data_IF_598206381393
#
_entry.id   IF_598206381393
#
_cell.length_a   1.000
_cell.length_b   1.000
_cell.length_c   1.000
_cell.angle_alpha   90.00
_cell.angle_beta   90.00
_cell.angle_gamma   90.00
#
_symmetry.space_group_name_H-M   'P 1'
#
loop_
_entity.id
_entity.type
_entity.pdbx_description
1 polymer ?
#
# COMPACT_ATOMS: atom_id res chain seq x y z
N UNK A 1 -26.62 8.61 0.94
CA UNK A 1 -26.30 7.20 0.91
C UNK A 1 -24.92 7.19 0.51
N UNK A 2 -24.51 5.71 1.06
CA UNK A 2 -23.36 5.49 0.25
C UNK A 2 -23.45 4.59 -0.73
N UNK A 3 -23.33 4.42 -2.11
CA UNK A 3 -23.60 3.42 -3.18
C UNK A 3 -22.39 2.58 -2.94
N UNK A 4 -22.87 1.62 -2.96
CA UNK A 4 -22.60 -0.19 -2.86
C UNK A 4 -22.34 -0.27 -4.51
N UNK A 5 -20.96 -0.78 -4.90
CA UNK A 5 -20.32 -1.43 -6.14
C UNK A 5 -20.63 -2.56 -5.93
N UNK A 6 -21.32 -3.04 -7.10
CA UNK A 6 -21.75 -4.99 -7.47
C UNK A 6 -21.29 -5.31 -8.19
N UNK A 7 -21.15 -4.26 -9.74
CA UNK A 7 -20.57 -5.14 -10.83
C UNK A 7 -18.74 -5.31 -11.09
N UNK A 8 -18.62 -5.66 -11.09
CA UNK A 8 -17.37 -6.16 -11.92
C UNK A 8 -16.76 -5.31 -13.31
N UNK A 9 -15.67 -4.71 -13.23
CA UNK A 9 -14.86 -3.80 -14.37
C UNK A 9 -14.07 -3.16 -14.15
N UNK A 10 -13.43 -2.38 -14.66
CA UNK A 10 -12.18 -1.58 -15.04
C UNK A 10 -12.57 -0.28 -13.87
N UNK A 11 -12.15 0.09 -12.90
CA UNK A 11 -11.71 1.35 -12.47
C UNK A 11 -12.06 2.32 -12.84
N UNK A 12 -11.03 2.70 -14.17
CA UNK A 12 -11.65 3.55 -14.78
C UNK A 12 -12.03 3.69 -16.18
N UNK A 13 -12.80 4.45 -16.61
CA UNK A 13 -13.50 4.84 -18.02
C UNK A 13 -12.53 5.45 -18.80
N UNK A 14 -13.13 5.34 -20.23
CA UNK A 14 -11.86 5.29 -20.90
C UNK A 14 -11.52 7.06 -21.16
N UNK A 15 -11.88 7.83 -20.34
CA UNK A 15 -11.82 9.16 -20.50
C UNK A 15 -10.90 9.48 -18.92
N UNK A 16 -10.84 8.73 -18.28
CA UNK A 16 -10.15 8.55 -16.99
C UNK A 16 -10.51 8.69 -15.83
N UNK A 17 -11.78 9.07 -15.95
CA UNK A 17 -12.50 9.00 -14.85
C UNK A 17 -13.14 7.87 -13.90
N UNK A 18 -13.44 7.53 -12.66
CA UNK A 18 -14.10 6.71 -12.09
C UNK A 18 -14.93 6.20 -12.82
N UNK A 19 -15.38 4.67 -13.45
CA UNK A 19 -16.54 4.35 -13.97
C UNK A 19 -17.51 3.98 -13.19
N UNK A 20 -17.06 3.63 -11.71
CA UNK A 20 -18.41 3.61 -10.40
C UNK A 20 -17.54 4.32 -9.56
N UNK A 21 -18.41 4.52 -8.78
CA UNK A 21 -18.23 5.39 -7.04
C UNK A 21 -18.76 4.80 -6.04
N UNK A 22 -17.96 4.52 -5.19
CA UNK A 22 -18.49 3.88 -3.76
C UNK A 22 -17.86 2.67 -3.34
N UNK A 23 -18.36 2.39 -2.85
CA UNK A 23 -17.55 1.16 -1.64
C UNK A 23 -18.24 -0.14 -2.01
N UNK A 24 -17.15 -1.42 -2.46
CA UNK A 24 -17.01 -2.90 -2.33
C UNK A 24 -16.88 -3.79 -1.35
N UNK A 25 -17.26 -4.88 -1.02
CA UNK A 25 -16.83 -6.01 -0.05
C UNK A 25 -15.68 -6.82 -0.34
N UNK A 26 -16.27 -6.93 -2.19
CA UNK A 26 -15.16 -7.37 -2.74
C UNK A 26 -14.01 -7.02 -3.62
N UNK A 27 -13.11 -7.87 -3.95
CA UNK A 27 -12.37 -6.80 -5.27
C UNK A 27 -13.01 -7.29 -6.38
N UNK A 28 -13.85 -6.09 -7.02
CA UNK A 28 -14.49 -5.60 -7.99
C UNK A 28 -14.15 -4.71 -9.11
N UNK A 29 -13.07 -3.91 -9.06
CA UNK A 29 -12.00 -2.69 -10.09
C UNK A 29 -11.14 -3.19 -10.09
N UNK A 30 -11.23 -3.50 -11.41
CA UNK A 30 -9.76 -3.98 -11.85
C UNK A 30 -9.05 -2.38 -11.82
N UNK A 31 -8.30 -2.31 -11.11
CA UNK A 31 -7.05 -1.40 -11.28
C UNK A 31 -5.98 -1.38 -12.44
N UNK A 32 -5.41 -0.11 -12.99
CA UNK A 32 -4.23 0.12 -14.20
C UNK A 32 -3.77 1.12 -14.13
N UNK A 33 -2.00 1.12 -13.30
CA UNK A 33 -1.81 2.50 -13.55
C UNK A 33 -1.65 3.10 -14.92
N UNK A 34 -1.61 1.72 -16.18
CA UNK A 34 -1.75 2.81 -17.09
C UNK A 34 -2.82 3.77 -17.93
N UNK A 35 -3.76 3.38 -17.42
CA UNK A 35 -5.25 3.54 -17.73
C UNK A 35 -5.30 5.40 -16.60
N UNK A 36 -4.47 6.10 -15.86
CA UNK A 36 -4.28 7.16 -15.08
C UNK A 36 -3.91 8.10 -16.29
N UNK A 37 -5.13 8.90 -16.48
CA UNK A 37 -4.64 10.10 -17.39
C UNK A 37 -3.89 11.20 -16.54
N UNK A 38 -2.90 11.44 -15.87
CA UNK A 38 -2.11 12.02 -15.17
C UNK A 38 -0.92 12.15 -15.15
N UNK A 39 0.22 13.25 -15.57
CA UNK A 39 1.55 13.34 -15.40
C UNK A 39 2.11 11.97 -14.62
N UNK A 40 2.99 11.29 -14.37
CA UNK A 40 3.86 9.86 -14.04
C UNK A 40 3.84 10.78 -12.37
N UNK A 41 4.73 12.48 -11.86
CA UNK A 41 4.94 12.16 -11.37
C UNK A 41 3.81 12.75 -10.18
N UNK A 42 2.30 12.74 -10.48
CA UNK A 42 1.24 13.05 -9.93
C UNK A 42 0.46 11.98 -9.26
N UNK A 43 0.59 10.76 -10.28
CA UNK A 43 0.28 9.57 -9.53
C UNK A 43 0.84 8.91 -8.30
N UNK A 44 -0.06 8.51 -7.76
CA UNK A 44 0.42 7.82 -5.81
C UNK A 44 -0.37 6.30 -5.82
N UNK A 45 1.11 5.34 -5.36
CA UNK A 45 0.36 4.07 -4.69
C UNK A 45 1.68 4.09 -3.94
N UNK A 46 0.52 3.48 -3.11
CA UNK A 46 1.14 2.54 -1.62
C UNK A 46 0.35 1.22 -1.39
N UNK A 47 1.34 0.03 -0.64
CA UNK A 47 0.99 -1.04 0.12
C UNK A 47 1.11 -0.35 1.67
N UNK A 48 0.21 -0.90 2.39
CA UNK A 48 0.34 -0.82 3.70
C UNK A 48 0.13 -1.66 4.67
N UNK A 49 0.76 -2.04 5.77
CA UNK A 49 0.16 -3.11 6.83
C UNK A 49 0.10 -2.50 8.00
N UNK A 50 -0.65 -2.77 8.59
CA UNK A 50 -0.41 -2.86 10.08
C UNK A 50 -0.81 -3.95 10.84
N UNK A 51 0.02 -4.56 11.35
CA UNK A 51 0.40 -5.86 12.34
C UNK A 51 0.50 -5.70 13.67
N UNK A 52 -0.63 -6.26 14.16
CA UNK A 52 -0.33 -5.93 15.87
C UNK A 52 -1.47 -6.37 16.77
N UNK A 53 -1.00 -6.24 18.27
CA UNK A 53 -1.66 -6.68 19.25
C UNK A 53 -1.94 -6.06 19.91
N UNK A 54 -2.81 -6.29 21.80
CA UNK A 54 -2.86 -5.26 22.47
C UNK A 54 -1.57 -4.40 22.80
N UNK A 55 -0.15 -4.88 22.65
CA UNK A 55 0.89 -4.13 23.11
C UNK A 55 1.79 -3.69 22.56
N UNK A 56 1.73 -4.19 21.51
CA UNK A 56 2.66 -4.00 20.06
C UNK A 56 2.43 -3.69 18.66
N UNK A 57 2.54 -2.50 18.32
CA UNK A 57 2.05 -2.88 16.29
C UNK A 57 3.32 -2.27 15.24
N UNK A 58 3.74 -3.21 14.27
CA UNK A 58 4.48 -2.92 13.44
C UNK A 58 3.64 -2.27 11.92
N UNK A 59 3.84 -1.25 11.56
CA UNK A 59 3.29 -0.86 10.55
C UNK A 59 4.76 -0.66 9.28
N UNK A 60 4.74 -1.22 8.14
CA UNK A 60 5.29 -1.16 6.74
C UNK A 60 4.64 -0.48 6.04
N UNK A 61 5.22 0.24 5.17
CA UNK A 61 4.68 0.99 3.97
C UNK A 61 6.01 1.01 3.18
N UNK A 62 5.32 0.55 1.87
CA UNK A 62 6.03 0.98 0.17
C UNK A 62 5.07 1.62 -0.07
N UNK A 63 5.82 2.79 -0.77
CA UNK A 63 4.75 4.26 -1.19
C UNK A 63 5.85 4.48 -2.83
N UNK A 64 5.30 4.51 -3.75
CA UNK A 64 5.82 5.37 -5.12
C UNK A 64 4.40 6.44 -5.31
N UNK A 65 4.88 7.66 -4.49
CA UNK A 65 3.93 9.06 -4.43
C UNK A 65 4.57 9.93 -5.91
N UNK A 66 4.98 9.10 -6.86
CA UNK A 66 5.85 9.86 -7.93
C UNK A 66 6.95 10.63 -7.96
N UNK A 67 6.73 12.29 -7.42
CA UNK A 67 8.30 12.38 -7.30
C UNK A 67 9.02 12.31 -6.28
N UNK A 68 8.36 11.45 -5.43
CA UNK A 68 9.49 10.77 -4.10
C UNK A 68 8.52 9.48 -3.64
N UNK A 69 8.91 8.85 -3.27
CA UNK A 69 9.09 7.30 -2.54
C UNK A 69 9.19 7.00 -1.42
N UNK A 70 9.22 6.24 -0.88
CA UNK A 70 9.55 5.99 0.14
C UNK A 70 9.36 4.24 0.66
N UNK A 71 10.35 3.69 1.71
CA UNK A 71 10.22 2.45 2.28
C UNK A 71 10.50 3.05 3.83
N UNK A 72 9.16 2.29 4.50
CA UNK A 72 8.31 3.28 5.85
C UNK A 72 8.23 2.13 6.69
N UNK A 73 8.95 2.20 7.93
CA UNK A 73 8.54 1.20 9.36
C UNK A 73 8.30 2.34 10.38
N UNK A 74 6.97 1.48 11.16
CA UNK A 74 7.27 2.16 12.25
C UNK A 74 6.78 1.12 13.49
N UNK A 75 7.46 1.38 14.44
CA UNK A 75 7.32 0.01 15.99
C UNK A 75 6.36 1.11 16.58
N UNK A 76 5.23 0.44 17.29
CA UNK A 76 4.57 1.50 18.50
C UNK A 76 4.97 0.57 19.37
N UNK A 77 4.61 0.89 21.26
CA UNK A 77 4.58 0.60 22.33
C UNK A 77 3.73 0.63 23.02
N UNK A 78 2.35 -0.27 22.99
CA UNK A 78 0.85 0.40 23.49
C UNK A 78 1.13 0.42 25.30
N UNK A 79 1.97 -0.39 26.04
CA UNK A 79 2.56 -0.63 27.15
C UNK A 79 2.87 0.58 27.69
N UNK A 80 4.37 0.93 27.54
CA UNK A 80 4.65 1.98 27.26
C UNK A 80 4.92 2.71 26.29
N UNK A 81 3.48 3.60 26.04
CA UNK A 81 3.14 4.84 25.16
C UNK A 81 4.37 5.24 24.53
N UNK A 82 5.17 4.65 23.48
CA UNK A 82 6.19 5.05 22.89
C UNK A 82 6.14 4.87 21.21
N UNK A 83 6.63 5.32 20.38
CA UNK A 83 7.23 4.58 18.92
C UNK A 83 8.08 5.86 18.43
N UNK A 84 8.43 4.63 17.59
CA UNK A 84 9.57 4.94 16.39
C UNK A 84 9.49 4.65 14.90
N UNK A 85 9.20 5.86 13.72
CA UNK A 85 9.36 5.82 12.68
C UNK A 85 10.64 6.07 11.98
N UNK A 86 11.00 5.00 10.95
CA UNK A 86 12.06 5.82 10.21
C UNK A 86 11.67 5.38 8.30
N UNK A 87 11.77 6.54 7.66
CA UNK A 87 12.01 6.35 6.10
C UNK A 87 12.95 6.83 5.62
N UNK A 88 13.25 5.36 4.37
CA UNK A 88 14.23 5.19 3.57
C UNK A 88 13.98 6.22 2.45
N UNK A 89 14.33 6.96 1.65
CA UNK A 89 13.77 8.13 1.14
C UNK A 89 14.01 7.83 -0.64
N UNK A 90 13.83 7.55 -1.93
CA UNK A 90 12.83 7.21 -2.85
C UNK A 90 13.29 8.44 -3.75
N UNK A 91 14.24 9.02 -4.11
CA UNK A 91 13.88 10.62 -5.51
C UNK A 91 13.36 10.00 -6.83
N UNK A 92 12.23 10.84 -7.18
CA UNK A 92 11.66 10.18 -9.00
C UNK A 92 11.32 8.74 -9.45
N UNK A 93 10.70 8.15 -8.42
CA UNK A 93 10.33 6.56 -8.30
C UNK A 93 9.47 6.32 -9.96
N UNK A 94 8.01 7.11 -10.08
CA UNK A 94 7.52 7.77 -11.28
C UNK A 94 6.86 6.49 -11.43
N UNK A 95 6.70 5.32 -10.93
CA UNK A 95 6.09 4.08 -11.37
C UNK A 95 7.19 3.14 -11.08
N UNK A 96 8.35 3.44 -11.08
CA UNK A 96 9.27 2.46 -11.23
C UNK A 96 9.57 1.42 -10.20
N UNK A 97 8.25 1.46 -8.71
CA UNK A 97 8.80 0.82 -7.90
C UNK A 97 7.59 -0.41 -8.04
N UNK A 98 7.10 -0.86 -9.33
CA UNK A 98 6.40 -1.55 -10.00
C UNK A 98 5.51 -2.33 -8.82
N UNK A 99 4.65 -0.88 -8.31
CA UNK A 99 3.38 -1.23 -7.19
C UNK A 99 2.53 -2.35 -8.02
N UNK A 100 2.24 -3.76 -7.11
CA UNK A 100 1.14 -4.70 -7.68
C UNK A 100 -0.38 -3.83 -7.93
N UNK A 101 -1.44 -4.30 -8.78
CA UNK A 101 -2.33 -3.82 -9.05
C UNK A 101 -3.66 -4.46 -8.34
N UNK A 102 -3.43 -5.28 -7.34
CA UNK A 102 -4.10 -5.70 -6.59
C UNK A 102 -3.68 -6.51 -5.45
N UNK A 103 -4.62 -6.18 -4.39
CA UNK A 103 -4.34 -7.06 -3.16
C UNK A 103 -4.12 -8.46 -3.21
N UNK A 104 -5.07 -9.19 -4.37
CA UNK A 104 -4.77 -10.13 -4.53
C UNK A 104 -3.79 -11.41 -4.95
N UNK A 105 -2.73 -10.48 -6.60
CA UNK A 105 -1.96 -10.97 -7.12
C UNK A 105 -1.08 -9.81 -7.25
N UNK A 106 0.18 -10.23 -6.95
CA UNK A 106 1.92 -9.85 -7.44
C UNK A 106 2.18 -9.54 -6.17
N UNK A 107 3.25 -9.01 -6.18
CA UNK A 107 4.51 -9.13 -4.99
C UNK A 107 4.90 -7.68 -5.06
N UNK A 108 5.56 -7.06 -3.99
CA UNK A 108 5.98 -5.58 -3.66
C UNK A 108 7.05 -5.74 -3.12
N UNK A 109 8.36 -5.80 -3.90
CA UNK A 109 9.77 -6.09 -3.35
C UNK A 109 10.60 -4.39 -3.86
N UNK A 110 10.96 -3.94 -2.95
CA UNK A 110 12.07 -3.04 -2.82
C UNK A 110 13.10 -2.44 -2.08
N UNK A 111 14.33 -1.71 -2.52
CA UNK A 111 15.68 -2.20 -1.90
C UNK A 111 16.03 -0.52 -1.71
N UNK A 112 16.54 0.00 -1.15
CA UNK A 112 16.99 1.48 -0.73
C UNK A 112 17.59 1.87 0.06
N UNK A 113 19.01 2.51 0.50
CA UNK A 113 19.40 2.96 1.41
C UNK A 113 20.06 1.71 1.98
N UNK A 114 20.30 0.51 1.90
CA UNK A 114 20.16 -0.79 2.65
C UNK A 114 19.32 -1.20 3.18
N UNK A 115 17.98 -0.30 3.38
CA UNK A 115 16.70 -0.82 3.77
C UNK A 115 16.02 -1.68 2.81
N UNK A 116 15.57 -2.85 3.06
CA UNK A 116 15.07 -4.06 2.15
C UNK A 116 13.60 -4.45 2.61
N UNK A 117 12.94 -4.69 1.41
CA UNK A 117 11.31 -4.96 2.58
C UNK A 117 10.52 -5.42 1.22
N UNK A 118 10.21 -6.51 1.16
CA UNK A 118 9.42 -7.71 1.06
C UNK A 118 8.11 -8.30 1.11
N UNK A 119 6.58 -8.09 0.10
CA UNK A 119 5.72 -8.10 0.49
C UNK A 119 5.16 -9.38 -0.76
N UNK A 120 5.12 -10.62 -0.27
CA UNK A 120 5.16 -11.56 -1.47
C UNK A 120 3.53 -12.41 -0.91
N UNK A 121 3.22 -12.22 -2.23
CA UNK A 121 2.31 -13.36 -2.20
C UNK A 121 2.08 -14.78 -2.84
N UNK A 122 2.14 -16.04 -1.42
CA UNK A 122 2.61 -17.07 -1.84
C UNK A 122 0.92 -18.16 -1.70
N UNK A 123 0.54 -18.78 -2.66
CA UNK A 123 -1.47 -18.62 -2.42
C UNK A 123 -2.15 -17.54 -1.84
N UNK A 124 -2.98 -18.27 -0.77
CA UNK A 124 -3.56 -17.56 0.43
C UNK A 124 -2.34 -16.61 1.13
N UNK A 125 -1.17 -17.00 1.42
CA UNK A 125 -0.06 -16.19 2.61
C UNK A 125 0.32 -15.00 1.93
N UNK A 126 0.48 -14.24 2.60
CA UNK A 126 1.50 -13.23 2.43
C UNK A 126 2.52 -12.74 3.34
N UNK A 127 3.30 -13.27 3.15
CA UNK A 127 4.93 -13.12 3.31
C UNK A 127 5.68 -12.18 3.65
N UNK A 128 5.72 -11.37 4.59
CA UNK A 128 6.28 -10.07 4.71
C UNK A 128 7.42 -10.08 5.77
N UNK A 129 8.74 -9.70 4.67
CA UNK A 129 10.03 -10.15 5.00
C UNK A 129 10.42 -8.93 5.28
N UNK A 130 11.51 -8.59 5.80
CA UNK A 130 12.42 -7.20 5.29
C UNK A 130 13.42 -6.86 6.74
N UNK A 131 14.37 -5.61 6.13
CA UNK A 131 15.22 -5.42 7.12
C UNK A 131 15.80 -3.71 7.37
N UNK A 132 15.41 -3.11 8.07
CA UNK A 132 15.91 -1.61 8.44
C UNK A 132 16.79 -1.77 8.93
N UNK A 133 18.54 -0.97 8.72
CA UNK A 133 19.61 -1.69 9.16
C UNK A 133 19.75 -0.38 10.38
N UNK A 134 19.17 0.55 10.50
CA UNK A 134 19.65 1.52 11.42
C UNK A 134 18.00 2.51 11.52
N UNK A 135 17.39 1.48 12.09
CA UNK A 135 16.36 1.93 12.76
C UNK A 135 15.71 2.65 13.69
N UNK A 136 16.74 2.28 14.88
CA UNK A 136 16.59 2.50 16.35
C UNK A 136 17.22 3.71 16.60
N UNK A 137 17.57 4.38 17.84
CA UNK A 137 17.89 5.57 17.67
C UNK A 137 19.68 5.41 18.18
N UNK A 138 19.90 4.66 18.19
CA UNK A 138 21.38 4.32 18.80
C UNK A 138 22.06 3.40 17.41
N UNK A 139 21.24 3.34 16.10
CA UNK A 139 21.62 2.63 15.07
C UNK A 139 21.25 1.01 15.03
N UNK A 140 20.46 0.55 16.35
CA UNK A 140 19.79 -0.87 15.91
C UNK A 140 19.42 -1.46 14.65
N UNK A 141 19.21 -2.53 14.20
CA UNK A 141 18.41 -2.67 13.51
C UNK A 141 17.44 -3.24 13.24
N UNK A 142 16.13 -2.97 12.53
CA UNK A 142 15.26 -3.88 12.57
C UNK A 142 15.02 -5.00 11.46
N UNK A 143 14.49 -5.93 12.18
CA UNK A 143 14.47 -7.39 11.37
C UNK A 143 13.07 -7.29 11.19
N UNK A 144 12.06 -7.95 10.58
CA UNK A 144 10.79 -8.72 10.30
C UNK A 144 10.85 -10.15 9.41
N UNK A 145 10.16 -10.67 10.20
CA UNK A 145 9.66 -12.05 8.95
C UNK A 145 8.26 -12.26 9.28
N UNK A 146 7.25 -12.41 8.43
CA UNK A 146 5.61 -12.60 8.79
C UNK A 146 5.14 -13.35 8.52
N UNK A 147 4.05 -14.23 8.70
CA UNK A 147 3.41 -14.81 7.69
C UNK A 147 1.58 -14.56 7.98
N UNK A 148 0.89 -13.83 6.94
CA UNK A 148 -0.58 -13.21 7.30
C UNK A 148 -1.36 -14.66 6.69
N UNK A 149 -2.26 -15.38 7.06
CA UNK A 149 -2.50 -16.99 6.71
C UNK A 149 -4.07 -16.34 6.60
N UNK A 150 -4.68 -15.60 7.03
CA UNK A 150 -5.95 -15.65 7.43
C UNK A 150 -6.75 -14.67 6.61
N UNK A 151 -7.11 -14.75 5.50
CA UNK A 151 -8.24 -14.22 4.65
C UNK A 151 -9.23 -13.85 5.81
N UNK A 152 -9.83 -11.83 5.26
CA UNK A 152 -10.44 -11.31 5.97
C UNK A 152 -11.41 -11.88 5.87
N UNK A 153 -12.70 -12.05 6.52
CA UNK A 153 -13.99 -12.49 5.74
C UNK A 153 -14.64 -11.06 5.64
N UNK A 154 -14.30 -9.95 5.76
CA UNK A 154 -15.28 -9.03 5.11
C UNK A 154 -13.82 -7.66 4.26
N UNK A 155 -13.92 -7.55 3.35
CA UNK A 155 -13.35 -6.38 3.02
C UNK A 155 -13.54 -5.34 2.25
N UNK A 156 -13.26 -4.14 2.87
CA UNK A 156 -13.48 -2.97 2.20
C UNK A 156 -12.48 -2.30 1.01
N UNK A 157 -13.65 -2.16 -0.18
CA UNK A 157 -12.77 -1.70 -1.41
C UNK A 157 -13.29 -0.10 -1.33
N UNK A 158 -12.68 0.93 -1.85
CA UNK A 158 -13.50 2.59 -1.62
C UNK A 158 -12.96 3.35 -3.43
N UNK A 159 -13.79 3.33 -4.06
CA UNK A 159 -13.87 4.09 -5.17
C UNK A 159 -14.46 5.89 -4.56
N UNK A 160 -13.17 6.99 -4.57
CA UNK A 160 -13.69 7.72 -3.98
C UNK A 160 -13.31 8.84 -5.66
N UNK A 161 -14.29 9.75 -5.91
CA UNK A 161 -13.72 10.71 -6.37
C UNK A 161 -13.83 12.26 -5.37
N UNK A 162 -12.31 12.55 -5.74
CA UNK A 162 -12.27 14.45 -5.97
C UNK A 162 -13.32 14.95 -6.75
N UNK A 163 -13.33 16.67 -5.95
CA UNK A 163 -13.78 17.52 -7.30
C UNK A 163 -13.56 18.01 -8.23
N UNK A 164 -12.01 17.53 -8.77
CA UNK A 164 -11.61 18.25 -10.11
C UNK A 164 -11.60 16.72 -11.42
N UNK A 165 -12.60 16.92 -12.37
CA UNK A 165 -11.90 15.62 -13.13
C UNK A 165 -10.80 14.72 -12.95
N UNK A 166 -10.75 13.50 -12.98
CA UNK A 166 -9.70 12.54 -12.83
C UNK A 166 -8.93 12.61 -12.05
N UNK A 167 -9.13 13.02 -10.61
CA UNK A 167 -9.10 13.20 -9.78
C UNK A 167 -9.82 12.08 -8.54
N UNK A 168 -8.99 11.29 -7.81
CA UNK A 168 -9.70 10.11 -7.35
C UNK A 168 -9.13 9.44 -6.09
N UNK A 169 -9.48 9.01 -5.32
CA UNK A 169 -8.88 7.41 -4.17
C UNK A 169 -9.23 6.43 -4.63
N UNK A 170 -8.42 5.42 -4.30
CA UNK A 170 -8.81 4.36 -4.57
C UNK A 170 -7.82 3.70 -3.61
N UNK A 171 -8.85 2.58 -3.00
CA UNK A 171 -8.32 1.96 -1.40
C UNK A 171 -8.70 0.60 -1.77
N UNK A 172 -7.50 -0.39 -2.52
CA UNK A 172 -7.90 -2.29 -2.50
C UNK A 172 -6.98 -2.86 -1.50
#
# INVERSE_FOLDING_TARGET
MQNRIIEKGKLLDSTGNLAQKGYAKEYLLEYNREDIKAKKARIKEWDYYYIGNDDYALCLTMADMGYIGALSASVMDFVTPAHQTQSSVILFPMGKMHMPTSTTKGDAVYKNGGVEMSFILDGDTRHIFGKYPKFGKNGEELSFDLYLTDTPDECMFIATPFDKPKYFYYNA
#
